data_IF_888745583291
#
_entry.id   IF_888745583291
#
_cell.length_a   1.000
_cell.length_b   1.000
_cell.length_c   1.000
_cell.angle_alpha   90.00
_cell.angle_beta   90.00
_cell.angle_gamma   90.00
#
_symmetry.space_group_name_H-M   'P 1'
#
loop_
_entity.id
_entity.type
_entity.pdbx_description
1 polymer ?
#
# COMPACT_ATOMS: atom_id res chain seq x y z
N UNK A 1 -13.50 -1.48 9.95
CA UNK A 1 -12.79 -2.29 9.96
C UNK A 1 -12.25 -2.31 8.31
N UNK A 2 -10.75 -1.91 8.09
CA UNK A 2 -10.21 -1.72 6.43
C UNK A 2 -8.26 -2.55 7.23
N UNK A 3 -8.04 -2.86 5.69
CA UNK A 3 -6.90 -2.66 5.74
C UNK A 3 -6.22 -1.95 5.54
N UNK A 4 -4.41 -1.76 5.77
CA UNK A 4 -3.85 -0.78 5.96
C UNK A 4 -2.43 -1.17 4.94
N UNK A 5 -2.11 0.01 4.33
CA UNK A 5 -0.13 -0.61 3.60
C UNK A 5 0.44 0.97 4.49
N UNK A 6 1.59 -0.16 5.21
CA UNK A 6 2.59 0.69 6.12
C UNK A 6 3.65 0.73 5.17
N UNK A 7 4.83 1.08 6.51
CA UNK A 7 6.02 2.01 6.06
C UNK A 7 6.69 0.83 4.97
N UNK A 8 6.60 -0.61 5.10
CA UNK A 8 7.37 -1.53 4.58
C UNK A 8 7.09 -1.16 3.12
N UNK A 9 6.00 -0.88 2.66
CA UNK A 9 5.39 -0.72 1.12
C UNK A 9 6.36 0.12 0.78
N UNK A 10 6.94 1.53 0.98
CA UNK A 10 7.92 2.51 0.48
C UNK A 10 8.93 2.07 0.14
N UNK A 11 9.29 2.21 -1.31
CA UNK A 11 10.55 1.34 -2.07
C UNK A 11 10.29 0.22 -2.29
N UNK A 12 9.74 -0.50 -1.98
CA UNK A 12 9.44 -2.06 -2.44
C UNK A 12 8.02 -1.91 -3.44
N UNK A 13 7.31 -2.17 -2.89
CA UNK A 13 5.79 -1.31 -4.24
C UNK A 13 6.20 -3.09 -4.95
N UNK A 14 5.79 -3.96 -4.59
CA UNK A 14 5.65 -5.28 -5.42
C UNK A 14 4.14 -5.63 -6.22
N UNK A 15 3.21 -4.93 -5.68
CA UNK A 15 1.99 -5.00 -6.40
C UNK A 15 1.82 -6.54 -6.17
N UNK A 16 1.92 -7.15 -6.08
CA UNK A 16 1.21 -8.55 -6.05
C UNK A 16 -0.46 -8.39 -5.20
N UNK A 17 -0.45 -7.58 -3.95
CA UNK A 17 -1.38 -7.47 -3.29
C UNK A 17 -2.75 -6.69 -4.17
N UNK A 18 -2.76 -6.30 -5.59
CA UNK A 18 -3.79 -5.71 -5.84
C UNK A 18 -4.61 -7.11 -7.20
N UNK A 19 -3.95 -8.01 -7.63
CA UNK A 19 -4.04 -8.98 -8.49
C UNK A 19 -5.20 -9.79 -7.67
N UNK A 20 -5.21 -9.43 -6.08
CA UNK A 20 -6.35 -10.39 -5.56
C UNK A 20 -7.39 -9.74 -4.90
N UNK A 21 -7.39 -8.31 -4.69
CA UNK A 21 -8.42 -7.68 -4.30
C UNK A 21 -9.58 -7.45 -5.17
N UNK A 22 -11.01 -8.04 -4.67
CA UNK A 22 -12.03 -7.94 -5.49
C UNK A 22 -12.79 -7.20 -5.70
N UNK A 23 -12.46 -5.83 -5.32
CA UNK A 23 -13.01 -4.36 -5.19
C UNK A 23 -12.12 -3.57 -5.72
N UNK A 24 -10.97 -3.79 -6.52
CA UNK A 24 -9.85 -2.56 -6.74
C UNK A 24 -9.81 -1.54 -5.86
N UNK A 25 -9.37 -1.48 -4.96
CA UNK A 25 -9.64 -0.61 -3.56
C UNK A 25 -8.13 0.06 -3.30
N UNK A 26 -7.34 -0.23 -4.34
CA UNK A 26 -5.70 0.16 -4.19
C UNK A 26 -5.17 1.41 -4.46
N UNK A 27 -4.89 2.18 -4.29
CA UNK A 27 -4.51 3.55 -5.20
C UNK A 27 -2.59 3.99 -5.28
N UNK A 28 -2.49 4.56 -6.60
CA UNK A 28 -1.14 4.48 -6.46
C UNK A 28 -0.06 5.29 -6.83
N UNK A 29 0.69 5.59 -5.44
CA UNK A 29 1.56 6.40 -5.02
C UNK A 29 2.81 6.61 -6.03
N UNK A 30 3.82 7.19 -6.20
CA UNK A 30 5.19 7.45 -6.96
C UNK A 30 5.88 6.09 -6.19
N UNK A 31 5.90 5.73 -4.93
CA UNK A 31 6.84 4.50 -4.59
C UNK A 31 5.99 3.66 -3.54
N UNK A 32 4.93 3.55 -3.40
CA UNK A 32 3.86 3.00 -2.30
C UNK A 32 2.51 3.26 -2.59
N UNK A 33 1.50 1.69 -2.38
CA UNK A 33 0.21 1.66 -2.52
C UNK A 33 -0.54 2.14 -1.41
N UNK A 34 -1.63 2.25 -1.20
CA UNK A 34 -2.46 2.57 -0.45
C UNK A 34 -3.38 1.61 -0.49
N UNK A 35 -4.29 2.07 0.15
CA UNK A 35 -5.90 1.25 0.10
C UNK A 35 -7.14 2.16 0.52
N UNK A 36 -8.13 2.12 -0.10
CA UNK A 36 -9.32 3.22 0.25
C UNK A 36 -10.05 2.49 1.18
N UNK A 37 -10.08 3.20 2.46
CA UNK A 37 -10.77 2.56 3.67
C UNK A 37 -12.03 2.50 3.25
N UNK A 38 -13.16 3.05 2.72
CA UNK A 38 -14.11 2.82 2.16
C UNK A 38 -14.83 2.15 1.20
N UNK A 39 -13.76 1.62 0.01
CA UNK A 39 -13.88 0.64 -0.47
C UNK A 39 -13.91 -0.85 -0.33
N UNK A 40 -12.46 -1.15 0.61
CA UNK A 40 -12.03 -2.11 1.74
C UNK A 40 -13.49 -2.82 1.93
N UNK A 41 -13.39 -4.21 1.82
CA UNK A 41 -14.87 -4.93 2.49
C UNK A 41 -14.10 -5.97 3.26
N UNK A 42 -12.90 -5.97 3.78
CA UNK A 42 -12.23 -5.98 5.41
C UNK A 42 -11.66 -7.57 4.67
N UNK A 43 -11.51 -8.08 3.65
CA UNK A 43 -11.57 -9.75 3.15
C UNK A 43 -10.37 -10.32 3.26
N UNK A 44 -9.24 -9.64 3.87
CA UNK A 44 -8.27 -10.02 4.21
C UNK A 44 -7.27 -10.61 3.23
N UNK A 45 -7.29 -11.22 2.04
CA UNK A 45 -7.15 -11.88 1.15
C UNK A 45 -5.17 -10.96 0.63
N UNK A 46 -5.39 -9.80 0.69
CA UNK A 46 -4.07 -9.16 0.33
C UNK A 46 -3.01 -8.68 1.21
N UNK A 47 -3.11 -9.32 2.73
CA UNK A 47 -2.29 -9.32 3.89
C UNK A 47 -1.34 -10.23 3.20
N UNK A 48 -1.26 -11.55 2.89
CA UNK A 48 -0.82 -12.74 3.03
C UNK A 48 -0.05 -12.53 1.70
N UNK A 49 -0.06 -11.75 0.60
CA UNK A 49 0.07 -11.83 -1.04
C UNK A 49 1.21 -10.84 -0.73
N UNK A 50 1.63 -9.75 0.27
CA UNK A 50 2.44 -8.61 0.51
C UNK A 50 3.60 -9.62 0.78
N UNK A 51 4.96 -9.13 -0.63
CA UNK A 51 6.06 -10.39 0.08
C UNK A 51 6.96 -9.03 1.20
N UNK A 52 6.51 -7.40 1.16
CA UNK A 52 6.88 -7.25 2.08
C UNK A 52 6.59 -7.13 3.50
N UNK A 53 5.43 -7.66 3.97
CA UNK A 53 4.36 -8.13 5.19
C UNK A 53 4.07 -6.31 5.91
N UNK A 54 3.42 -5.50 4.80
CA UNK A 54 3.30 -4.22 4.61
C UNK A 54 2.13 -3.83 4.96
N UNK A 55 1.10 -5.09 4.68
CA UNK A 55 -0.09 -5.03 5.07
C UNK A 55 -0.40 -5.10 6.06
N UNK A 56 -1.86 -4.73 6.92
CA UNK A 56 -1.81 -4.75 7.88
C UNK A 56 -3.86 -4.71 8.62
N UNK A 57 -4.51 -4.85 8.99
CA UNK A 57 -5.79 -4.52 9.63
C UNK A 57 -5.98 -3.31 10.70
N UNK A 58 -6.94 -2.25 10.15
CA UNK A 58 -6.56 -1.14 10.67
C UNK A 58 -6.86 -1.42 12.30
N UNK A 59 -7.53 -2.73 12.50
CA UNK A 59 -7.50 -3.12 14.61
C UNK A 59 -6.55 -3.57 14.92
N UNK A 60 -5.11 -3.40 14.33
CA UNK A 60 -4.05 -3.64 15.17
C UNK A 60 -3.87 -2.32 15.75
N UNK A 61 -2.64 -2.47 17.07
CA UNK A 61 -2.13 -1.04 17.96
C UNK A 61 -1.25 -0.41 17.19
N UNK A 62 -1.71 0.72 16.90
CA UNK A 62 -0.32 1.70 16.55
C UNK A 62 -0.47 2.36 14.90
N UNK A 63 -1.70 1.77 14.33
CA UNK A 63 -1.94 1.87 12.80
C UNK A 63 -2.76 2.97 12.47
N UNK A 64 -2.60 3.85 13.69
CA UNK A 64 -3.80 5.18 13.18
C UNK A 64 -3.13 6.20 12.44
N UNK A 65 -1.91 6.49 12.47
CA UNK A 65 -0.94 7.27 11.50
C UNK A 65 -1.35 6.38 9.93
N UNK A 66 -1.53 5.00 9.69
CA UNK A 66 -1.45 4.66 8.48
C UNK A 66 -2.62 4.63 8.37
N UNK A 67 -3.74 4.73 8.89
CA UNK A 67 -5.27 4.29 8.20
C UNK A 67 -5.50 6.02 7.82
N UNK A 68 -4.67 7.14 8.52
CA UNK A 68 -4.95 8.72 7.64
C UNK A 68 -4.24 8.56 6.56
N UNK A 69 -3.20 7.94 6.58
CA UNK A 69 -1.86 8.14 5.41
C UNK A 69 -2.86 7.05 4.17
N UNK A 70 -3.37 6.27 4.67
CA UNK A 70 -4.54 5.98 3.53
C UNK A 70 -5.50 6.32 2.82
N UNK A 71 -5.68 6.51 3.81
CA UNK A 71 -7.33 7.67 3.60
C UNK A 71 -7.17 8.96 2.74
N UNK A 72 -6.09 9.93 3.16
CA UNK A 72 -5.78 10.93 2.40
C UNK A 72 -4.95 10.35 0.90
N UNK A 73 -4.36 9.85 1.12
CA UNK A 73 -3.83 9.47 -0.57
C UNK A 73 -5.48 8.73 -1.63
N UNK A 74 -5.20 7.90 -0.60
CA UNK A 74 -6.65 7.06 -1.57
C UNK A 74 -7.50 8.10 -2.42
N UNK A 75 -7.97 9.32 -1.45
CA UNK A 75 -8.68 10.25 -2.23
C UNK A 75 -7.15 10.91 -3.50
N UNK A 76 -6.77 11.22 -3.32
CA UNK A 76 -5.37 11.86 -4.60
C UNK A 76 -4.89 11.14 -5.40
N UNK A 77 -4.75 9.75 -5.19
CA UNK A 77 -3.84 9.29 -6.20
C UNK A 77 -4.40 8.26 -7.21
N UNK A 78 -4.32 8.01 -8.26
CA UNK A 78 -5.29 7.41 -9.45
C UNK A 78 -5.24 5.68 -8.87
N UNK A 79 -6.36 5.33 -9.10
CA UNK A 79 -6.61 3.82 -8.91
C UNK A 79 -5.49 2.67 -9.55
N UNK A 80 -5.42 1.34 -9.12
CA UNK A 80 -4.26 0.48 -9.67
C UNK A 80 -4.98 -0.65 -9.81
N UNK A 81 -5.22 -1.02 -10.84
CA UNK A 81 -5.79 -2.74 -11.28
C UNK A 81 -5.04 -3.68 -11.58
N UNK A 82 -3.87 -3.58 -12.23
CA UNK A 82 -2.50 -4.31 -13.17
C UNK A 82 -1.54 -4.14 -12.50
N UNK A 83 -1.03 -5.66 -12.25
CA UNK A 83 0.32 -5.59 -11.78
C UNK A 83 1.46 -4.73 -13.18
N UNK A 84 2.54 -4.30 -12.26
CA UNK A 84 3.53 -3.47 -12.56
C UNK A 84 4.79 -4.08 -12.38
N UNK A 85 5.80 -4.09 -13.29
CA UNK A 85 7.24 -4.34 -12.74
C UNK A 85 7.53 -3.99 -11.36
N UNK A 86 7.99 -4.67 -10.17
CA UNK A 86 8.51 -3.59 -9.29
C UNK A 86 9.59 -3.20 -9.24
N UNK A 87 10.14 -2.03 -8.73
CA UNK A 87 11.73 -1.44 -8.58
C UNK A 87 12.53 -2.80 -8.30
N UNK A 88 13.71 -2.10 -9.23
CA UNK A 88 15.00 -3.30 -9.27
C UNK A 88 15.63 -3.34 -7.89
N UNK A 89 15.19 -2.21 -7.13
CA UNK A 89 15.98 -2.16 -5.65
C UNK A 89 15.43 -2.56 -4.39
N UNK A 90 13.60 -3.01 -4.90
CA UNK A 90 12.72 -3.41 -3.96
C UNK A 90 13.12 -4.10 -2.66
N UNK A 91 14.41 -5.48 -2.78
CA UNK A 91 14.89 -5.80 -2.14
C UNK A 91 15.74 -5.39 -0.90
N UNK A 92 16.35 -4.43 -1.71
CA UNK A 92 17.44 -3.50 -0.83
C UNK A 92 16.41 -2.46 0.31
N UNK A 93 15.41 -2.23 -0.27
CA UNK A 93 14.49 -1.49 1.36
C UNK A 93 13.55 -2.68 1.83
N UNK A 94 13.28 -3.94 1.85
CA UNK A 94 12.71 -4.88 2.53
C UNK A 94 13.07 -4.87 3.86
N UNK A 95 12.30 -4.70 4.93
CA UNK A 95 12.55 -4.90 6.19
C UNK A 95 13.31 -3.36 6.60
N UNK A 96 13.47 -2.67 5.92
CA UNK A 96 14.23 -1.36 6.46
C UNK A 96 13.17 -0.50 7.23
N UNK A 97 13.07 0.01 8.54
CA UNK A 97 12.79 0.49 8.73
C UNK A 97 12.43 2.26 9.12
N UNK A 98 11.41 2.73 9.31
CA UNK A 98 11.29 4.61 8.95
C UNK A 98 11.38 4.66 7.61
N UNK A 99 11.19 4.12 6.55
CA UNK A 99 11.31 4.63 5.02
C UNK A 99 9.90 5.67 4.99
N UNK A 100 9.48 5.91 5.57
CA UNK A 100 8.23 6.73 5.53
C UNK A 100 9.05 8.46 5.39
N UNK A 101 9.59 8.69 6.81
CA UNK A 101 10.48 9.55 6.86
C UNK A 101 11.82 9.92 5.57
N UNK A 102 12.36 8.89 5.52
CA UNK A 102 13.19 9.03 4.79
C UNK A 102 12.80 8.89 3.08
N UNK A 103 11.89 8.34 2.69
CA UNK A 103 12.23 8.04 1.04
C UNK A 103 10.52 8.67 0.79
N UNK A 104 9.35 8.70 2.00
CA UNK A 104 7.77 8.77 1.38
C UNK A 104 7.90 9.72 0.04
N UNK A 105 7.28 9.85 -0.97
CA UNK A 105 6.77 10.55 -2.06
C UNK A 105 5.11 10.82 -1.81
N UNK A 106 4.63 11.86 -1.76
CA UNK A 106 3.61 12.10 -1.76
C UNK A 106 2.89 12.36 -3.59
N UNK A 107 3.74 12.38 -4.17
CA UNK A 107 3.59 12.81 -5.80
C UNK A 107 2.71 11.49 -6.04
N UNK A 108 1.56 11.03 -7.12
CA UNK A 108 0.99 10.55 -7.68
C UNK A 108 1.56 9.29 -8.57
N UNK A 109 1.25 8.46 -8.61
CA UNK A 109 1.72 6.83 -9.69
C UNK A 109 1.05 7.37 -10.46
N UNK A 110 1.42 6.70 -11.60
CA UNK A 110 1.04 6.07 -12.98
C UNK A 110 -0.49 6.07 -13.24
N UNK A 111 -1.26 5.18 -11.84
CA UNK A 111 -2.17 4.62 -12.47
C UNK A 111 -3.02 3.52 -13.57
N UNK A 112 -3.96 3.14 -13.69
CA UNK A 112 -4.37 2.85 -14.98
C UNK A 112 -5.17 2.94 -15.78
#
# INVERSE_FOLDING_TARGET
>A
MTYVVTDNCIKCKYMDCIEVCPVDCFYEGENMLVIHPDECIDCGVCEPECPADAIKPDTEPGLDKWLQINTEYAEKWPNITAKKEPPADAKTFDGEAGKFEKYFSAEPGEGD
#
